data_IF_014232904973
#
_entry.id   IF_014232904973
#
_cell.length_a   1.000
_cell.length_b   1.000
_cell.length_c   1.000
_cell.angle_alpha   90.00
_cell.angle_beta   90.00
_cell.angle_gamma   90.00
#
_symmetry.space_group_name_H-M   'P 1'
#
loop_
_entity.id
_entity.type
_entity.pdbx_description
1 polymer ?
#
# COMPACT_ATOMS: atom_id res chain seq x y z
N UNK A 1 -0.26 -18.69 50.22
CA UNK A 1 0.87 -19.20 50.00
C UNK A 1 1.50 -17.88 48.76
N UNK A 2 2.08 -17.08 49.63
CA UNK A 2 2.96 -16.14 48.65
C UNK A 2 4.25 -16.64 48.33
N UNK A 3 4.74 -16.11 46.67
CA UNK A 3 6.16 -16.23 46.31
C UNK A 3 6.81 -15.51 46.12
N UNK A 4 7.58 -14.94 46.43
CA UNK A 4 8.97 -14.39 45.71
C UNK A 4 9.75 -14.62 45.02
N UNK A 5 10.35 -13.89 44.08
CA UNK A 5 11.51 -14.49 43.40
C UNK A 5 13.15 -14.26 44.00
N UNK A 6 13.87 -14.99 43.60
CA UNK A 6 15.24 -14.91 44.30
C UNK A 6 16.10 -14.02 43.39
N UNK A 7 16.43 -12.49 44.45
CA UNK A 7 17.32 -11.95 44.08
C UNK A 7 18.71 -12.50 43.83
N UNK A 8 19.87 -11.65 43.26
CA UNK A 8 21.11 -11.47 43.39
C UNK A 8 22.02 -11.88 42.28
N UNK A 9 23.31 -11.10 41.93
CA UNK A 9 23.85 -10.17 42.51
C UNK A 9 25.00 -9.46 41.36
N UNK A 10 25.01 -8.35 41.50
CA UNK A 10 25.33 -7.41 41.09
C UNK A 10 27.03 -7.32 41.15
N UNK A 11 28.26 -7.24 40.45
CA UNK A 11 29.07 -6.30 40.48
C UNK A 11 30.09 -6.08 39.52
N UNK A 12 30.76 -4.97 39.87
CA UNK A 12 31.23 -4.07 38.67
C UNK A 12 32.77 -4.11 38.69
N UNK A 13 33.59 -3.05 37.23
CA UNK A 13 34.47 -2.38 37.96
C UNK A 13 34.96 -1.72 36.40
N UNK A 14 35.22 -0.71 35.97
CA UNK A 14 36.34 0.38 35.76
C UNK A 14 36.85 0.10 34.08
N UNK A 15 36.98 0.90 32.98
CA UNK A 15 37.59 2.07 33.08
C UNK A 15 38.98 2.19 32.60
N UNK A 16 39.52 2.79 31.31
CA UNK A 16 40.78 3.29 30.63
C UNK A 16 40.69 2.69 29.38
N UNK A 17 40.96 4.01 28.54
CA UNK A 17 41.72 4.82 28.59
C UNK A 17 42.11 5.49 27.47
N UNK A 18 41.99 6.61 26.78
CA UNK A 18 42.91 7.92 25.87
C UNK A 18 42.93 6.84 24.25
N UNK A 19 42.15 8.14 23.31
CA UNK A 19 42.76 8.52 22.16
C UNK A 19 44.04 8.72 22.32
N UNK A 20 45.19 8.76 21.51
CA UNK A 20 45.15 9.95 20.05
C UNK A 20 45.75 9.05 18.58
N UNK A 21 45.12 10.28 17.78
CA UNK A 21 45.92 10.80 16.55
C UNK A 21 46.49 9.85 15.32
N UNK A 22 45.66 10.69 14.46
CA UNK A 22 46.51 10.86 12.74
C UNK A 22 45.20 10.95 11.95
N UNK A 23 44.99 12.08 11.65
CA UNK A 23 45.57 13.33 10.90
C UNK A 23 47.11 12.90 10.31
N UNK A 24 46.01 12.49 8.84
CA UNK A 24 47.36 12.57 7.49
C UNK A 24 46.44 13.76 6.97
N UNK A 25 47.35 14.53 7.03
CA UNK A 25 47.62 15.77 6.10
C UNK A 25 48.42 15.23 4.92
N UNK A 26 48.25 15.19 3.60
CA UNK A 26 49.19 15.47 2.26
C UNK A 26 48.30 16.47 1.59
N UNK A 27 49.17 17.67 1.72
CA UNK A 27 48.86 18.64 1.23
C UNK A 27 50.12 18.95 0.31
N UNK A 28 50.09 19.30 -0.91
CA UNK A 28 51.07 20.38 -1.73
C UNK A 28 52.16 19.53 -2.88
N UNK A 29 52.17 19.30 -3.67
CA UNK A 29 53.23 19.63 -4.95
C UNK A 29 52.41 20.49 -6.12
N UNK A 30 51.96 21.42 -5.97
CA UNK A 30 51.70 22.36 -7.27
C UNK A 30 53.45 22.47 -8.16
N UNK A 31 53.31 22.26 -9.15
CA UNK A 31 54.66 22.47 -10.25
C UNK A 31 53.99 22.37 -11.56
N UNK A 32 53.69 23.51 -12.00
CA UNK A 32 53.59 24.21 -13.46
C UNK A 32 55.54 23.48 -14.24
N UNK A 33 55.20 23.57 -15.79
CA UNK A 33 54.67 23.94 -16.54
C UNK A 33 55.25 23.53 -17.91
N UNK A 34 55.19 23.08 -19.05
CA UNK A 34 55.39 23.02 -20.58
C UNK A 34 54.38 22.20 -21.32
N UNK A 35 53.11 23.10 -22.15
CA UNK A 35 53.70 23.46 -23.23
C UNK A 35 53.51 22.31 -24.48
N UNK A 36 52.42 21.82 -24.74
CA UNK A 36 52.31 20.95 -26.01
C UNK A 36 50.83 21.30 -26.95
N UNK A 37 51.32 22.03 -27.77
CA UNK A 37 49.98 22.75 -29.13
C UNK A 37 49.57 21.62 -29.51
N UNK A 38 48.15 22.18 -30.19
CA UNK A 38 47.55 21.26 -31.38
C UNK A 38 47.14 19.74 -31.30
N UNK A 39 45.48 19.12 -31.30
CA UNK A 39 44.79 18.25 -31.22
C UNK A 39 43.69 18.84 -31.04
N UNK A 40 42.76 18.76 -32.23
CA UNK A 40 41.28 19.07 -32.26
C UNK A 40 40.70 17.98 -31.82
N UNK A 41 39.79 17.48 -31.71
CA UNK A 41 38.62 16.44 -31.84
C UNK A 41 37.35 17.04 -30.80
N UNK A 42 36.23 16.98 -31.47
CA UNK A 42 34.90 17.09 -30.39
C UNK A 42 34.35 15.62 -29.94
N UNK A 43 34.08 15.69 -28.66
CA UNK A 43 33.37 14.52 -27.82
C UNK A 43 32.62 15.23 -27.02
N UNK A 44 31.13 14.78 -26.48
CA UNK A 44 30.84 15.78 -25.57
C UNK A 44 31.05 15.97 -24.55
N UNK A 45 30.95 16.80 -23.65
CA UNK A 45 30.79 17.18 -22.51
C UNK A 45 29.15 16.88 -21.99
N UNK A 46 28.89 15.83 -21.27
CA UNK A 46 28.25 15.21 -20.69
C UNK A 46 28.69 15.64 -19.21
N UNK A 47 29.05 16.62 -18.99
CA UNK A 47 28.95 17.12 -17.46
C UNK A 47 27.62 17.24 -16.69
N UNK A 48 27.44 16.06 -15.81
CA UNK A 48 26.02 15.90 -15.17
C UNK A 48 25.67 17.55 -14.23
N UNK A 49 24.33 18.23 -14.60
CA UNK A 49 24.83 19.48 -13.26
C UNK A 49 24.41 18.57 -12.17
N UNK A 50 24.49 19.21 -11.27
CA UNK A 50 23.96 18.84 -10.13
C UNK A 50 22.41 19.13 -10.03
N UNK A 51 21.38 18.15 -9.35
CA UNK A 51 20.13 18.51 -9.86
C UNK A 51 19.59 19.51 -8.69
N UNK A 52 19.42 20.77 -8.99
CA UNK A 52 19.22 21.84 -7.85
C UNK A 52 17.77 21.44 -7.65
N UNK A 53 17.93 21.08 -6.32
CA UNK A 53 16.37 21.00 -5.40
C UNK A 53 15.78 22.17 -4.44
N UNK A 54 16.34 23.39 -4.81
CA UNK A 54 16.16 24.34 -4.07
C UNK A 54 15.53 25.54 -5.45
N UNK A 55 14.24 24.88 -5.63
CA UNK A 55 12.79 25.56 -5.83
C UNK A 55 11.85 25.11 -5.91
N UNK A 56 11.28 24.47 -4.53
CA UNK A 56 10.03 23.92 -4.51
C UNK A 56 9.02 25.42 -3.66
N UNK A 57 8.58 25.74 -4.36
CA UNK A 57 7.67 26.87 -4.45
C UNK A 57 6.62 25.92 -2.70
N UNK A 58 6.22 26.97 -1.64
CA UNK A 58 5.62 26.69 -0.29
C UNK A 58 4.20 26.36 -0.87
N UNK A 59 3.69 26.71 -1.87
CA UNK A 59 2.50 26.03 -2.29
C UNK A 59 1.75 24.99 -3.33
N UNK A 60 3.23 24.47 -3.80
CA UNK A 60 2.92 22.96 -4.45
C UNK A 60 2.46 21.99 -3.41
N UNK A 61 1.42 21.62 -3.34
CA UNK A 61 0.87 19.88 -2.92
C UNK A 61 2.08 18.88 -3.81
N UNK A 62 2.22 18.20 -3.20
CA UNK A 62 3.63 17.70 -3.67
C UNK A 62 3.02 16.74 -4.56
N UNK A 63 3.01 16.58 -6.09
CA UNK A 63 2.74 15.23 -6.66
C UNK A 63 2.62 13.94 -6.43
N UNK A 64 3.36 13.77 -5.08
CA UNK A 64 3.53 12.82 -3.97
C UNK A 64 1.89 12.15 -3.74
N UNK A 65 1.40 13.27 -3.39
CA UNK A 65 0.20 12.44 -2.78
C UNK A 65 -1.01 11.94 -3.54
N UNK A 66 -0.97 11.73 -5.08
CA UNK A 66 -1.73 11.35 -5.90
C UNK A 66 -0.90 10.19 -6.28
N UNK A 67 0.49 10.49 -6.13
CA UNK A 67 1.55 9.10 -6.14
C UNK A 67 1.34 8.12 -5.46
N UNK A 68 1.18 8.49 -4.21
CA UNK A 68 1.33 8.19 -3.31
C UNK A 68 -0.90 6.89 -3.17
N UNK A 69 -1.50 7.84 -3.52
CA UNK A 69 -2.69 6.78 -4.27
C UNK A 69 -2.86 6.11 -5.14
N UNK A 70 -2.21 6.49 -6.35
CA UNK A 70 -2.22 5.17 -7.31
C UNK A 70 -0.98 4.48 -6.89
N UNK A 71 -0.05 4.45 -5.94
CA UNK A 71 0.83 3.03 -5.25
C UNK A 71 0.16 2.46 -4.24
N UNK A 72 -0.60 3.08 -3.29
CA UNK A 72 -1.80 2.39 -2.25
C UNK A 72 -2.70 1.15 -3.54
N UNK A 73 -3.47 1.73 -4.54
CA UNK A 73 -3.90 1.30 -5.15
C UNK A 73 -3.36 0.14 -6.32
N UNK A 74 -2.53 -0.16 -6.60
CA UNK A 74 -1.37 -0.69 -7.18
C UNK A 74 -0.86 -1.67 -6.19
N UNK A 75 -0.66 -1.64 -4.82
CA UNK A 75 -0.36 -2.41 -3.99
C UNK A 75 -1.75 -2.98 -3.61
N UNK A 76 -2.86 -2.44 -3.69
CA UNK A 76 -3.75 -3.30 -3.07
C UNK A 76 -4.46 -4.70 -4.56
N UNK A 77 -4.00 -3.79 -5.60
CA UNK A 77 -4.08 -4.66 -6.99
C UNK A 77 -3.27 -5.96 -6.63
N UNK A 78 -1.93 -5.61 -6.64
CA UNK A 78 -1.09 -7.13 -6.65
C UNK A 78 -1.10 -7.74 -5.72
N UNK A 79 -1.47 -7.40 -4.96
CA UNK A 79 -1.72 -8.12 -3.32
C UNK A 79 -2.68 -9.03 -3.79
N UNK A 80 -4.37 -8.38 -4.03
CA UNK A 80 -5.33 -9.22 -4.44
C UNK A 80 -4.96 -10.35 -5.86
N UNK A 81 -4.07 -9.90 -6.72
CA UNK A 81 -4.00 -11.03 -7.68
C UNK A 81 -2.99 -11.99 -7.01
N UNK A 82 -1.63 -12.13 -6.10
CA UNK A 82 -1.16 -12.99 -5.62
C UNK A 82 -1.83 -14.01 -4.67
N UNK A 83 -2.64 -13.10 -4.37
CA UNK A 83 -3.45 -14.24 -3.25
C UNK A 83 -4.56 -15.01 -3.93
N UNK A 84 -4.84 -15.10 -5.26
CA UNK A 84 -5.67 -15.80 -6.09
C UNK A 84 -7.12 -14.95 -6.48
N UNK A 85 -6.90 -13.86 -5.78
CA UNK A 85 -8.34 -13.25 -6.31
C UNK A 85 -9.19 -13.45 -4.95
N UNK A 86 -9.40 -12.93 -4.18
CA UNK A 86 -10.36 -12.96 -2.55
C UNK A 86 -11.77 -12.90 -3.49
N UNK A 87 -12.14 -13.79 -4.10
CA UNK A 87 -13.74 -13.68 -4.94
C UNK A 87 -14.75 -14.92 -4.41
N UNK A 88 -15.79 -14.85 -4.27
CA UNK A 88 -16.59 -15.57 -4.80
C UNK A 88 -17.34 -15.75 -6.20
N UNK A 89 -16.27 -16.69 -7.11
CA UNK A 89 -16.71 -16.50 -8.61
C UNK A 89 -15.76 -15.92 -9.25
N UNK A 90 -14.48 -15.87 -10.13
CA UNK A 90 -14.63 -15.82 -11.78
C UNK A 90 -14.32 -14.27 -12.14
N UNK A 91 -12.75 -13.50 -12.10
CA UNK A 91 -12.80 -12.31 -12.39
C UNK A 91 -13.23 -11.30 -12.20
N UNK A 92 -14.38 -11.32 -11.21
CA UNK A 92 -15.09 -9.94 -11.15
C UNK A 92 -15.37 -9.31 -12.37
N UNK A 93 -15.45 -9.84 -13.54
CA UNK A 93 -15.66 -8.85 -14.85
C UNK A 93 -16.84 -9.58 -15.17
N UNK A 94 -17.45 -8.37 -16.18
CA UNK A 94 -18.38 -8.62 -16.81
C UNK A 94 -18.60 -9.49 -17.81
N UNK A 95 -17.22 -10.21 -18.15
CA UNK A 95 -17.35 -11.25 -18.96
C UNK A 95 -17.52 -12.56 -18.15
N UNK A 96 -17.21 -13.13 -17.17
CA UNK A 96 -17.69 -14.18 -15.94
C UNK A 96 -19.25 -13.86 -15.66
N UNK A 97 -19.90 -12.94 -15.87
CA UNK A 97 -20.90 -12.75 -15.79
C UNK A 97 -22.03 -12.89 -17.49
N UNK A 98 -21.20 -12.29 -17.96
CA UNK A 98 -21.63 -12.72 -19.34
C UNK A 98 -21.49 -13.82 -20.16
N UNK A 99 -20.51 -14.50 -19.70
CA UNK A 99 -20.27 -16.46 -19.93
C UNK A 99 -21.05 -17.27 -19.41
N UNK A 100 -21.82 -16.79 -18.11
CA UNK A 100 -22.80 -17.65 -17.14
C UNK A 100 -24.12 -17.65 -17.74
N UNK A 101 -24.43 -16.59 -17.86
CA UNK A 101 -25.63 -15.63 -18.90
C UNK A 101 -26.06 -16.24 -20.39
N UNK A 102 -25.06 -16.47 -20.89
CA UNK A 102 -24.91 -16.54 -22.36
C UNK A 102 -24.59 -17.95 -22.79
N UNK A 103 -23.61 -18.90 -21.88
CA UNK A 103 -23.29 -20.30 -22.01
C UNK A 103 -24.22 -21.38 -21.22
N UNK A 104 -24.61 -20.52 -20.12
CA UNK A 104 -25.59 -22.02 -19.46
C UNK A 104 -24.67 -22.85 -18.50
N UNK A 105 -23.25 -22.70 -18.42
CA UNK A 105 -22.00 -23.52 -18.19
C UNK A 105 -21.92 -23.76 -16.62
N UNK A 106 -21.71 -25.01 -16.10
CA UNK A 106 -21.91 -25.54 -14.86
C UNK A 106 -21.03 -24.99 -13.99
N UNK A 107 -21.44 -24.79 -12.40
CA UNK A 107 -21.10 -23.88 -11.65
C UNK A 107 -19.53 -24.02 -11.09
N UNK A 108 -18.13 -23.17 -11.79
CA UNK A 108 -16.93 -23.11 -11.68
C UNK A 108 -16.53 -23.39 -10.51
N UNK A 109 -15.44 -24.01 -10.43
CA UNK A 109 -14.90 -24.65 -8.96
C UNK A 109 -14.95 -23.96 -7.65
N UNK A 110 -15.59 -24.58 -6.66
CA UNK A 110 -15.45 -24.69 -5.55
C UNK A 110 -14.56 -23.68 -4.84
N UNK A 111 -14.49 -22.20 -5.13
CA UNK A 111 -13.69 -21.42 -4.18
C UNK A 111 -12.84 -21.61 -2.99
N UNK A 112 -13.92 -21.76 -2.22
CA UNK A 112 -13.92 -22.06 -0.99
C UNK A 112 -13.26 -22.96 -0.22
N UNK A 113 -13.13 -23.86 -1.20
CA UNK A 113 -12.68 -26.00 -1.02
C UNK A 113 -11.18 -25.21 -1.73
N UNK A 114 -10.96 -24.34 -2.99
CA UNK A 114 -9.67 -24.30 -3.40
C UNK A 114 -8.84 -23.34 -2.27
N UNK A 115 -9.65 -22.42 -1.39
CA UNK A 115 -8.91 -21.83 -0.79
C UNK A 115 -8.29 -22.62 0.87
N UNK A 116 -9.85 -23.49 0.98
CA UNK A 116 -9.57 -24.19 2.10
C UNK A 116 -8.44 -25.39 1.94
N UNK A 117 -8.11 -25.79 0.81
CA UNK A 117 -7.45 -26.54 0.77
C UNK A 117 -5.86 -26.25 0.96
N UNK A 118 -5.62 -24.66 -0.15
CA UNK A 118 -4.58 -23.85 -0.10
C UNK A 118 -4.12 -23.54 1.28
N UNK A 119 -5.18 -23.44 2.45
CA UNK A 119 -4.63 -22.78 3.27
C UNK A 119 -4.29 -24.08 4.34
N UNK A 120 -5.09 -25.40 3.77
CA UNK A 120 -4.51 -26.69 4.91
C UNK A 120 -5.12 -26.42 6.69
N UNK A 121 -4.71 -27.11 7.39
CA UNK A 121 -4.96 -27.31 9.09
C UNK A 121 -4.38 -25.69 9.37
N UNK A 122 -4.05 -24.58 8.60
CA UNK A 122 -3.58 -23.53 9.43
C UNK A 122 -5.35 -22.65 8.70
N UNK A 123 -5.93 -22.81 7.66
CA UNK A 123 -7.35 -22.39 7.66
C UNK A 123 -7.73 -21.09 8.96
N UNK A 124 -7.58 -20.92 9.97
CA UNK A 124 -8.35 -20.11 10.79
C UNK A 124 -7.12 -18.70 10.81
N UNK A 125 -5.87 -19.11 10.87
CA UNK A 125 -5.36 -18.36 10.82
C UNK A 125 -4.83 -17.73 9.44
N UNK A 126 -4.55 -18.47 9.08
CA UNK A 126 -4.66 -17.71 7.30
C UNK A 126 -5.94 -17.13 6.97
N UNK A 127 -7.31 -17.65 6.80
CA UNK A 127 -8.21 -16.71 7.14
C UNK A 127 -8.58 -15.13 7.70
N UNK A 128 -7.98 -15.43 8.71
CA UNK A 128 -8.03 -14.00 9.97
C UNK A 128 -6.27 -13.17 9.71
N UNK A 129 -5.46 -13.58 9.12
CA UNK A 129 -4.16 -12.87 8.66
C UNK A 129 -4.79 -11.86 6.95
N UNK A 130 -5.87 -13.06 6.10
CA UNK A 130 -5.86 -12.30 4.94
C UNK A 130 -7.00 -11.06 4.80
N UNK A 131 -7.50 -11.08 5.99
CA UNK A 131 -8.97 -10.39 6.61
C UNK A 131 -7.97 -9.10 6.69
N UNK A 132 -7.24 -9.51 7.84
CA UNK A 132 -6.48 -8.33 8.07
C UNK A 132 -4.97 -7.09 7.18
N UNK A 133 -5.16 -8.09 6.43
CA UNK A 133 -4.45 -7.70 4.91
C UNK A 133 -4.50 -7.10 3.96
N UNK A 134 -6.46 -7.13 3.48
CA UNK A 134 -7.09 -6.51 2.74
C UNK A 134 -7.75 -5.34 3.67
N UNK A 135 -7.94 -5.62 4.63
CA UNK A 135 -8.38 -4.61 5.75
C UNK A 135 -7.37 -3.17 5.93
N UNK A 136 -5.91 -3.16 5.79
CA UNK A 136 -4.87 -2.72 6.23
C UNK A 136 -4.78 -1.92 4.57
N UNK A 137 -4.51 -2.70 3.60
CA UNK A 137 -4.28 -2.04 2.11
C UNK A 137 -5.91 -1.18 1.90
N UNK A 138 -6.99 -1.62 2.68
CA UNK A 138 -8.19 -0.66 2.05
C UNK A 138 -8.00 0.80 3.00
N UNK A 139 -7.63 0.39 4.17
CA UNK A 139 -7.23 1.92 4.92
C UNK A 139 -6.31 2.93 4.34
N UNK A 140 -4.91 2.08 3.82
CA UNK A 140 -3.96 2.98 3.30
C UNK A 140 -4.54 3.56 1.99
N UNK A 141 -5.44 2.95 1.37
CA UNK A 141 -5.89 3.36 -0.18
C UNK A 141 -6.98 4.79 0.16
N UNK A 142 -7.88 4.23 1.23
CA UNK A 142 -8.73 5.34 1.92
C UNK A 142 -7.64 6.42 2.47
N UNK A 143 -6.62 6.23 3.54
CA UNK A 143 -6.32 7.15 3.81
C UNK A 143 -5.32 8.40 2.84
N UNK A 144 -4.88 7.86 1.57
CA UNK A 144 -3.86 8.19 0.47
C UNK A 144 -5.24 9.07 -0.07
N UNK A 145 -6.41 8.54 -0.52
CA UNK A 145 -7.49 9.25 -0.78
C UNK A 145 -8.00 10.46 -0.24
N UNK A 146 -8.19 10.66 1.16
CA UNK A 146 -8.60 11.37 2.16
C UNK A 146 -7.97 12.51 2.03
N UNK A 147 -6.27 12.29 1.89
CA UNK A 147 -4.81 13.25 1.61
C UNK A 147 -5.32 13.92 0.57
N UNK A 148 -5.16 13.28 -0.60
CA UNK A 148 -5.40 13.68 -1.66
C UNK A 148 -6.85 14.55 -1.98
N UNK A 149 -7.94 14.10 -1.31
CA UNK A 149 -9.30 15.17 -1.36
C UNK A 149 -8.73 16.60 -0.30
N UNK A 150 -7.76 16.45 0.45
CA UNK A 150 -8.02 17.76 1.25
C UNK A 150 -6.42 18.52 1.14
N UNK A 151 -6.39 18.13 -0.19
CA UNK A 151 -5.16 19.13 -0.49
C UNK A 151 -6.00 20.59 -1.14
N UNK A 152 -4.90 21.51 -0.83
CA UNK A 152 -5.41 22.84 -1.27
C UNK A 152 -4.83 23.07 -2.98
N UNK A 153 -4.13 22.60 -3.28
CA UNK A 153 -3.20 23.08 -4.94
C UNK A 153 -4.65 22.35 -5.47
N UNK A 154 -5.26 23.05 -7.00
CA UNK A 154 -5.79 22.59 -8.19
C UNK A 154 -4.74 21.33 -8.76
N UNK A 155 -5.74 20.68 -8.60
CA UNK A 155 -5.68 19.04 -9.47
C UNK A 155 -6.23 19.25 -10.82
N UNK A 156 -5.38 18.62 -11.81
CA UNK A 156 -6.06 18.19 -13.73
C UNK A 156 -7.44 17.39 -12.84
N UNK A 157 -8.40 17.63 -13.67
CA UNK A 157 -9.73 16.97 -13.57
C UNK A 157 -9.57 15.55 -14.11
N UNK A 158 -8.63 15.37 -15.13
CA UNK A 158 -8.33 14.05 -15.52
C UNK A 158 -8.26 13.71 -14.39
N UNK A 159 -6.89 13.58 -14.36
CA UNK A 159 -6.50 12.89 -12.90
C UNK A 159 -7.40 12.73 -11.94
N UNK A 160 -8.41 13.48 -11.49
CA UNK A 160 -8.90 13.08 -10.05
C UNK A 160 -9.63 12.45 -10.55
N UNK A 161 -10.45 12.27 -11.88
CA UNK A 161 -11.53 11.04 -12.70
C UNK A 161 -10.79 9.98 -12.24
N UNK A 162 -9.47 9.87 -13.20
CA UNK A 162 -8.74 8.40 -12.71
C UNK A 162 -8.49 8.13 -11.66
N UNK A 163 -8.17 8.87 -10.26
CA UNK A 163 -8.23 8.86 -9.03
C UNK A 163 -9.25 8.02 -8.81
N UNK A 164 -10.29 9.06 -8.67
CA UNK A 164 -12.01 8.23 -8.03
C UNK A 164 -12.03 7.16 -8.85
N UNK A 165 -12.11 6.69 -10.18
CA UNK A 165 -12.49 5.20 -10.91
C UNK A 165 -11.31 4.37 -10.37
N UNK A 166 -10.01 4.47 -10.09
CA UNK A 166 -9.11 4.09 -9.46
C UNK A 166 -9.85 3.49 -7.39
N UNK A 167 -10.54 4.72 -7.23
CA UNK A 167 -10.92 4.05 -5.21
C UNK A 167 -12.21 3.44 -5.48
N UNK A 168 -12.54 3.42 -6.42
CA UNK A 168 -14.26 2.51 -6.55
C UNK A 168 -14.14 1.12 -6.82
N UNK A 169 -13.09 1.34 -8.14
CA UNK A 169 -12.37 0.37 -7.93
C UNK A 169 -11.61 -1.07 -7.40
N UNK A 170 -11.35 -0.71 -6.32
CA UNK A 170 -10.87 -0.95 -4.68
C UNK A 170 -12.69 -1.23 -4.03
N UNK A 171 -12.71 -0.40 -3.84
CA UNK A 171 -14.08 -0.46 -3.05
C UNK A 171 -14.80 -1.88 -3.83
N UNK A 172 -15.19 -2.17 -4.65
CA UNK A 172 -15.94 -2.86 -5.47
C UNK A 172 -15.25 -4.13 -5.24
N UNK A 173 -13.42 -4.05 -5.34
CA UNK A 173 -12.83 -4.99 -5.13
C UNK A 173 -12.92 -5.83 -3.58
N UNK A 174 -12.84 -4.76 -2.35
CA UNK A 174 -12.74 -4.59 -0.76
C UNK A 174 -14.13 -5.66 -0.33
N UNK A 175 -15.19 -4.84 -1.10
CA UNK A 175 -16.64 -5.49 -1.10
C UNK A 175 -16.92 -7.11 -1.22
N UNK A 176 -16.57 -7.74 -1.88
CA UNK A 176 -16.20 -9.05 -2.84
C UNK A 176 -15.43 -9.57 -1.77
N UNK A 177 -14.53 -9.39 -1.14
CA UNK A 177 -13.20 -9.76 -0.46
C UNK A 177 -13.98 -10.25 0.89
N UNK A 178 -14.79 -9.24 1.69
CA UNK A 178 -15.64 -9.40 2.09
C UNK A 178 -16.55 -10.37 2.22
N UNK A 179 -17.52 -10.78 1.38
CA UNK A 179 -18.64 -11.85 0.90
C UNK A 179 -17.68 -13.07 1.02
N UNK A 180 -16.41 -12.81 0.35
CA UNK A 180 -15.62 -14.65 0.29
C UNK A 180 -15.19 -14.67 1.75
N UNK A 181 -14.69 -13.89 2.29
CA UNK A 181 -14.08 -14.25 3.68
C UNK A 181 -15.20 -14.91 4.50
N UNK A 182 -16.72 -13.95 4.63
CA UNK A 182 -17.57 -14.36 5.42
C UNK A 182 -18.73 -15.34 5.22
N UNK A 183 -18.00 -16.13 3.65
CA UNK A 183 -18.65 -17.24 2.67
C UNK A 183 -17.73 -18.42 3.49
N UNK A 184 -16.36 -17.87 3.37
CA UNK A 184 -15.63 -18.81 4.25
C UNK A 184 -15.66 -19.24 5.52
N UNK A 185 -15.88 -18.24 6.64
CA UNK A 185 -15.98 -18.44 8.08
C UNK A 185 -17.53 -19.21 8.15
N UNK A 186 -18.30 -19.24 7.80
CA UNK A 186 -19.54 -19.99 8.15
C UNK A 186 -19.85 -21.31 7.31
N UNK A 187 -18.69 -21.55 6.36
CA UNK A 187 -18.44 -22.74 5.72
C UNK A 187 -18.47 -24.01 7.05
N UNK A 188 -18.86 -25.17 6.80
CA UNK A 188 -18.90 -26.41 7.81
C UNK A 188 -16.97 -26.84 7.72
N UNK A 189 -16.92 -26.86 6.56
CA UNK A 189 -15.38 -27.50 6.68
C UNK A 189 -14.18 -26.68 6.91
N UNK A 190 -14.36 -25.59 7.60
CA UNK A 190 -13.75 -24.57 7.98
C UNK A 190 -13.72 -25.07 9.58
N UNK A 191 -14.29 -25.99 10.43
CA UNK A 191 -13.90 -26.47 11.30
C UNK A 191 -13.91 -25.40 12.63
N UNK A 192 -14.09 -24.51 12.66
CA UNK A 192 -13.59 -23.41 13.63
C UNK A 192 -14.50 -23.23 14.88
N UNK A 193 -13.26 -23.07 15.92
CA UNK A 193 -13.84 -23.27 17.42
C UNK A 193 -14.19 -22.09 17.41
N UNK A 194 -14.72 -21.93 18.68
CA UNK A 194 -15.89 -20.36 18.68
C UNK A 194 -14.76 -19.33 19.21
N UNK A 195 -13.45 -19.57 19.44
CA UNK A 195 -12.35 -18.78 20.20
C UNK A 195 -11.97 -18.19 18.49
N UNK A 196 -11.68 -18.96 17.83
CA UNK A 196 -11.41 -18.52 16.45
C UNK A 196 -12.71 -17.61 15.48
N UNK A 197 -13.82 -18.30 15.44
CA UNK A 197 -14.82 -17.78 15.14
C UNK A 197 -14.85 -16.20 15.66
N UNK A 198 -15.12 -16.18 16.95
CA UNK A 198 -14.81 -14.57 17.57
C UNK A 198 -13.55 -14.13 16.61
N UNK A 199 -12.36 -14.01 16.57
CA UNK A 199 -11.13 -13.52 15.92
C UNK A 199 -11.49 -13.09 14.53
N UNK A 200 -12.14 -14.28 13.88
CA UNK A 200 -12.22 -13.97 12.73
C UNK A 200 -13.48 -12.51 12.27
N UNK A 201 -14.99 -12.68 13.51
CA UNK A 201 -15.51 -11.81 13.36
C UNK A 201 -15.30 -10.56 13.72
N UNK A 202 -14.12 -10.63 14.46
CA UNK A 202 -13.49 -8.82 15.00
C UNK A 202 -12.91 -8.72 13.23
N UNK A 203 -12.10 -9.32 12.75
CA UNK A 203 -11.02 -9.39 11.80
C UNK A 203 -12.01 -8.42 10.37
N UNK A 204 -13.63 -9.31 10.02
CA UNK A 204 -14.35 -8.91 9.57
C UNK A 204 -15.25 -7.48 9.90
N UNK A 205 -15.09 -7.18 11.42
CA UNK A 205 -15.43 -6.24 11.52
C UNK A 205 -15.02 -4.76 11.20
N UNK A 206 -13.35 -5.05 11.23
CA UNK A 206 -12.16 -4.44 11.04
C UNK A 206 -12.35 -3.81 9.31
N UNK A 207 -12.59 -4.86 8.62
CA UNK A 207 -12.50 -4.70 6.97
C UNK A 207 -13.64 -3.99 6.89
N UNK A 208 -15.39 -4.56 7.49
CA UNK A 208 -16.19 -3.34 7.10
C UNK A 208 -16.08 -2.27 7.28
N UNK A 209 -15.52 -1.70 8.47
CA UNK A 209 -15.28 -0.50 9.09
C UNK A 209 -13.82 -0.02 8.22
N UNK A 210 -13.16 -0.79 7.13
CA UNK A 210 -12.11 -0.21 6.03
C UNK A 210 -13.09 0.54 5.18
N UNK A 211 -14.02 -0.45 5.15
CA UNK A 211 -14.56 -0.24 3.67
C UNK A 211 -15.76 1.35 3.80
N UNK A 212 -15.95 1.20 5.06
CA UNK A 212 -17.07 2.18 5.38
C UNK A 212 -15.59 3.70 5.18
N UNK A 213 -14.26 3.83 5.64
CA UNK A 213 -13.66 4.92 5.33
C UNK A 213 -12.95 5.20 4.00
N UNK A 214 -13.60 3.82 3.04
CA UNK A 214 -12.80 4.14 1.64
C UNK A 214 -14.51 4.31 1.30
N UNK A 215 -15.49 4.26 1.58
CA UNK A 215 -16.74 5.08 0.87
C UNK A 215 -16.35 6.92 1.45
N UNK A 216 -15.98 6.78 2.53
CA UNK A 216 -15.79 8.40 2.48
C UNK A 216 -14.85 9.01 2.09
N UNK A 217 -13.88 8.35 1.93
CA UNK A 217 -12.85 8.83 1.37
C UNK A 217 -13.68 8.69 -0.17
N UNK A 218 -13.93 8.08 -1.27
CA UNK A 218 -14.21 8.39 -2.42
C UNK A 218 -15.18 9.95 -2.63
N UNK A 219 -16.27 9.66 -1.55
CA UNK A 219 -16.95 11.01 -1.46
C UNK A 219 -16.14 12.20 -1.16
N UNK A 220 -15.28 11.98 -0.92
CA UNK A 220 -14.77 13.31 -0.46
C UNK A 220 -13.92 13.72 -1.34
N UNK A 221 -13.51 12.65 -2.64
CA UNK A 221 -13.07 13.37 -3.69
C UNK A 221 -13.73 13.78 -5.01
N UNK A 222 -14.97 13.25 -4.74
CA UNK A 222 -16.08 13.47 -5.32
C UNK A 222 -16.64 14.96 -5.35
N UNK A 223 -17.07 15.46 -3.93
CA UNK A 223 -16.99 16.99 -3.66
C UNK A 223 -15.66 17.47 -3.84
N UNK A 224 -14.50 17.04 -3.81
CA UNK A 224 -13.15 18.05 -4.24
C UNK A 224 -14.23 18.29 -6.03
N UNK A 225 -13.90 16.95 -6.62
CA UNK A 225 -14.36 17.50 -8.52
C UNK A 225 -15.29 18.67 -8.76
N UNK A 226 -16.97 18.12 -8.37
CA UNK A 226 -17.41 19.17 -7.69
C UNK A 226 -17.45 20.47 -7.42
N UNK A 227 -16.66 20.61 -6.67
CA UNK A 227 -15.67 22.45 -6.34
C UNK A 227 -15.04 22.58 -7.13
N UNK A 228 -14.42 21.57 -7.66
CA UNK A 228 -13.55 22.51 -9.19
C UNK A 228 -14.26 22.67 -10.31
N UNK A 229 -15.11 21.99 -10.35
CA UNK A 229 -16.10 22.38 -11.89
C UNK A 229 -16.95 23.58 -11.84
N UNK A 230 -17.33 23.59 -10.27
CA UNK A 230 -17.97 25.28 -10.15
C UNK A 230 -17.35 26.38 -10.23
N UNK A 231 -15.72 26.23 -9.54
CA UNK A 231 -14.75 27.63 -9.76
C UNK A 231 -14.46 28.05 -11.00
N UNK A 232 -14.82 26.72 -12.21
CA UNK A 232 -14.59 27.26 -12.78
C UNK A 232 -15.52 27.97 -14.40
N UNK A 233 -17.05 27.80 -13.71
CA UNK A 233 -18.10 28.06 -14.16
C UNK A 233 -18.74 29.57 -13.12
N UNK A 234 -18.03 29.68 -12.28
CA UNK A 234 -18.80 31.22 -11.75
C UNK A 234 -17.35 32.12 -12.08
#
# INVERSE_FOLDING_TARGET
MRFYPPAEAVRPRTAAKQTPGALVIITCAFRRLFVGLAGASLLCACVSAPVDFASRSPDAVPVSAQEDLRTAIAAFRTQQDEAGGWTLGGDGSARGLLGRLVGGAPSQGDAIADYADAAGDNLPAYLAGDIVLASDLVEDVAGAANTVAGTAAPLPETLLVRDIAGVESVLSAARRARTFFQAVSVDDRAALTANQRVTISEALHRLDDAISGLVGAADALADRRWAAENALTG
#
